data_IF_397278468160
#
_entry.id   IF_397278468160
#
_cell.length_a   1.000
_cell.length_b   1.000
_cell.length_c   1.000
_cell.angle_alpha   90.00
_cell.angle_beta   90.00
_cell.angle_gamma   90.00
#
_symmetry.space_group_name_H-M   'P 1'
#
loop_
_entity.id
_entity.type
_entity.pdbx_description
1 polymer ?
#
# COMPACT_ATOMS: atom_id res chain seq x y z
N UNK A 1 27.54 10.74 35.41
CA UNK A 1 27.89 10.74 33.93
C UNK A 1 27.59 9.96 33.52
N UNK A 2 25.97 10.54 32.26
CA UNK A 2 25.01 9.90 31.41
C UNK A 2 25.93 9.18 30.64
N UNK A 3 25.16 8.18 30.58
CA UNK A 3 26.05 7.14 28.83
C UNK A 3 25.47 7.70 27.27
N UNK A 4 26.19 8.32 26.77
CA UNK A 4 25.76 8.68 25.93
C UNK A 4 26.11 8.07 24.96
N UNK A 5 24.90 7.24 24.93
CA UNK A 5 24.67 5.72 24.20
C UNK A 5 23.07 5.76 23.22
N UNK A 6 23.12 6.56 22.05
CA UNK A 6 22.50 6.11 21.38
C UNK A 6 22.84 7.71 20.06
N UNK A 7 23.22 7.74 18.96
CA UNK A 7 22.72 9.10 17.63
C UNK A 7 21.57 7.97 17.80
N UNK A 8 20.43 8.51 18.17
CA UNK A 8 19.15 8.11 17.15
C UNK A 8 19.43 9.02 16.33
N UNK A 9 20.23 8.31 15.47
CA UNK A 9 19.92 8.62 13.99
C UNK A 9 18.33 8.48 13.47
N UNK A 10 17.31 9.57 13.80
CA UNK A 10 15.82 9.02 13.43
C UNK A 10 15.76 8.57 11.63
N UNK A 11 15.19 7.01 11.71
CA UNK A 11 15.06 6.26 10.96
C UNK A 11 14.37 6.83 9.90
N UNK A 12 14.10 7.65 9.33
CA UNK A 12 12.98 8.33 8.65
C UNK A 12 12.96 7.46 7.07
N UNK A 13 12.91 6.31 6.96
CA UNK A 13 12.34 5.24 6.07
C UNK A 13 11.36 6.19 5.29
N UNK A 14 10.67 5.92 4.33
CA UNK A 14 9.56 6.30 3.67
C UNK A 14 8.99 5.05 3.71
N UNK A 15 7.42 5.17 4.48
CA UNK A 15 6.95 3.84 4.64
C UNK A 15 5.34 4.09 3.59
N UNK A 16 5.56 3.39 2.01
CA UNK A 16 4.79 3.55 1.33
C UNK A 16 3.92 2.05 1.32
N UNK A 17 2.84 1.70 1.52
CA UNK A 17 1.58 0.93 1.51
C UNK A 17 1.04 0.67 -0.11
N UNK A 18 1.27 -0.24 -0.44
CA UNK A 18 0.32 -0.54 -1.94
C UNK A 18 -0.53 -1.81 -1.70
N UNK A 19 -1.61 -1.94 -2.52
CA UNK A 19 -2.73 -3.01 -2.43
C UNK A 19 -2.64 -3.59 -3.65
N UNK A 20 -2.66 -4.65 -3.91
CA UNK A 20 -2.40 -5.54 -5.12
C UNK A 20 -3.70 -6.31 -5.47
N UNK A 21 -4.37 -5.90 -6.70
CA UNK A 21 -5.68 -6.92 -7.56
C UNK A 21 -4.99 -7.91 -8.57
N UNK A 22 -4.94 -9.29 -7.77
CA UNK A 22 -5.25 -10.23 -9.26
C UNK A 22 -6.64 -10.68 -9.64
N UNK A 23 -6.57 -10.62 -11.02
CA UNK A 23 -7.34 -11.64 -11.35
C UNK A 23 -7.90 -13.42 -10.83
N UNK A 24 -8.43 -13.83 -11.26
CA UNK A 24 -9.03 -15.11 -10.82
C UNK A 24 -7.94 -16.13 -10.84
N UNK A 25 -7.22 -15.99 -12.03
CA UNK A 25 -6.06 -17.04 -13.06
C UNK A 25 -4.18 -16.11 -11.89
N UNK A 26 -4.72 -15.29 -10.93
CA UNK A 26 -3.65 -14.86 -10.15
C UNK A 26 -2.99 -13.78 -11.44
N UNK A 27 -3.21 -13.30 -12.76
CA UNK A 27 -2.39 -11.85 -13.16
C UNK A 27 -3.11 -11.02 -12.04
N UNK A 28 -1.94 -10.13 -12.33
CA UNK A 28 -2.33 -8.75 -12.16
C UNK A 28 -3.16 -8.11 -12.92
N UNK A 29 -4.46 -7.32 -11.97
CA UNK A 29 -5.22 -6.85 -12.73
C UNK A 29 -5.23 -4.97 -12.22
N UNK A 30 -5.15 -5.15 -11.46
CA UNK A 30 -4.58 -3.31 -10.96
C UNK A 30 -3.63 -3.20 -9.42
N UNK A 31 -3.30 -2.15 -9.04
CA UNK A 31 -3.28 -1.82 -7.46
C UNK A 31 -3.80 -0.68 -7.15
N UNK A 32 -3.94 0.07 -5.40
CA UNK A 32 -4.65 0.49 -4.98
C UNK A 32 -3.28 1.28 -4.39
N UNK A 33 -3.27 2.41 -4.54
CA UNK A 33 -2.47 3.69 -3.34
C UNK A 33 -2.59 3.14 -1.78
N UNK A 34 -2.17 3.30 -0.75
CA UNK A 34 -1.94 4.03 0.59
C UNK A 34 -3.24 5.18 0.28
N UNK A 35 -4.14 4.71 1.57
CA UNK A 35 -5.69 5.97 1.57
C UNK A 35 -5.93 5.72 0.46
N UNK A 36 -6.30 4.82 -0.57
CA UNK A 36 -7.12 4.54 -1.44
C UNK A 36 -8.89 4.27 -0.36
N UNK A 37 -9.81 5.52 -0.82
CA UNK A 37 -10.81 4.74 0.02
C UNK A 37 -11.56 3.50 -0.42
N UNK A 38 -12.19 2.82 0.19
CA UNK A 38 -13.14 1.90 0.25
C UNK A 38 -14.24 1.73 -1.04
N UNK A 39 -15.17 2.87 -1.17
CA UNK A 39 -15.52 3.25 -2.43
C UNK A 39 -14.95 3.32 -3.28
N UNK A 40 -13.97 4.12 -3.54
CA UNK A 40 -12.94 4.30 -4.99
C UNK A 40 -12.34 2.77 -5.31
N UNK A 41 -11.62 1.92 -4.32
CA UNK A 41 -11.41 0.46 -4.54
C UNK A 41 -12.58 -0.19 -4.87
N UNK A 42 -14.10 -0.40 -4.42
CA UNK A 42 -14.83 -1.19 -5.42
C UNK A 42 -15.54 -0.51 -6.45
N UNK A 43 -15.01 0.65 -6.68
CA UNK A 43 -16.00 1.59 -8.21
C UNK A 43 -14.95 0.54 -9.22
N UNK A 44 -13.61 0.50 -8.78
CA UNK A 44 -12.71 0.23 -9.54
C UNK A 44 -12.56 -1.57 -9.77
N UNK A 45 -12.79 -2.31 -8.97
CA UNK A 45 -13.17 -3.35 -9.08
C UNK A 45 -14.62 -3.73 -10.11
N UNK A 46 -15.56 -3.44 -9.32
CA UNK A 46 -16.92 -3.45 -10.22
C UNK A 46 -16.19 -3.03 -12.08
N UNK A 47 -15.77 -2.43 -12.32
CA UNK A 47 -14.92 -1.82 -13.35
C UNK A 47 -14.64 -2.80 -14.00
N UNK A 48 -13.83 -3.59 -13.42
CA UNK A 48 -12.70 -4.76 -13.59
C UNK A 48 -13.41 -6.22 -14.35
N UNK A 49 -14.19 -6.08 -13.70
CA UNK A 49 -15.51 -7.28 -13.23
C UNK A 49 -16.01 -7.51 -14.28
N UNK A 50 -16.55 -6.61 -14.62
CA UNK A 50 -18.00 -6.24 -15.68
C UNK A 50 -17.21 -6.14 -17.21
N UNK A 51 -16.00 -6.11 -17.32
CA UNK A 51 -14.77 -6.24 -18.74
C UNK A 51 -14.93 -7.79 -19.14
#
# INVERSE_FOLDING_TARGET
VREKGSDDKDYAMDHSAIVYLMDRKGHYASHFAYGTTPEKMAAKIRSILTK
#
